data_IF_729224401749
#
_entry.id   IF_729224401749
#
_cell.length_a   1.000
_cell.length_b   1.000
_cell.length_c   1.000
_cell.angle_alpha   90.00
_cell.angle_beta   90.00
_cell.angle_gamma   90.00
#
_symmetry.space_group_name_H-M   'P 1'
#
loop_
_entity.id
_entity.type
_entity.pdbx_description
1 polymer ?
#
# COMPACT_ATOMS: atom_id res chain seq x y z
N UNK A 1 29.39 -6.91 -4.10
CA UNK A 1 29.23 -6.30 -4.97
C UNK A 1 27.37 -7.58 -4.99
N UNK A 2 26.89 -7.47 -3.88
CA UNK A 2 25.82 -7.83 -3.99
C UNK A 2 24.42 -8.60 -4.86
N UNK A 3 24.60 -9.16 -5.65
CA UNK A 3 23.66 -9.55 -6.38
C UNK A 3 21.86 -9.46 -5.87
N UNK A 4 21.34 -8.76 -7.01
CA UNK A 4 19.86 -9.05 -6.40
C UNK A 4 19.49 -10.12 -5.99
N UNK A 5 18.95 -9.90 -4.82
CA UNK A 5 18.12 -11.27 -4.62
C UNK A 5 16.69 -10.67 -4.60
N UNK A 6 16.08 -10.81 -5.87
CA UNK A 6 14.97 -10.12 -6.27
C UNK A 6 13.63 -11.26 -4.91
N UNK A 7 14.08 -10.53 -4.36
CA UNK A 7 13.44 -10.77 -2.78
C UNK A 7 11.63 -10.50 -3.12
N UNK A 8 10.89 -11.87 -3.35
CA UNK A 8 9.35 -11.71 -3.15
C UNK A 8 8.77 -10.67 -2.24
N UNK A 9 9.32 -10.73 -1.03
CA UNK A 9 8.62 -9.55 -0.17
C UNK A 9 9.35 -7.78 -0.27
N UNK A 10 10.17 -7.55 -0.93
CA UNK A 10 10.30 -6.45 -1.56
C UNK A 10 9.60 -5.87 -2.34
N UNK A 11 9.40 -6.88 -3.35
CA UNK A 11 8.67 -6.53 -4.79
C UNK A 11 7.37 -6.53 -4.14
N UNK A 12 6.47 -7.14 -3.02
CA UNK A 12 5.61 -6.98 -2.38
C UNK A 12 5.26 -5.23 -1.83
N UNK A 13 6.02 -5.35 -1.01
CA UNK A 13 6.43 -4.59 -0.40
C UNK A 13 6.54 -3.02 -1.53
N UNK A 14 7.15 -3.14 -2.30
CA UNK A 14 7.18 -2.23 -3.12
C UNK A 14 5.50 -1.70 -4.28
N UNK A 15 5.36 -2.99 -4.86
CA UNK A 15 3.55 -3.04 -5.12
C UNK A 15 2.43 -2.46 -4.24
N UNK A 16 1.92 -3.24 -3.00
CA UNK A 16 1.54 -2.78 -2.18
C UNK A 16 2.07 -0.83 -1.87
N UNK A 17 3.00 -0.76 -1.45
CA UNK A 17 3.39 0.88 -1.23
C UNK A 17 2.97 1.40 -2.31
N UNK A 18 3.32 1.55 -3.88
CA UNK A 18 2.74 2.31 -4.91
C UNK A 18 0.86 2.44 -5.15
N UNK A 19 0.33 1.07 -4.63
CA UNK A 19 -0.79 1.17 -4.56
C UNK A 19 -1.41 2.03 -3.40
N UNK A 20 -0.79 1.97 -2.43
CA UNK A 20 -1.24 2.70 -1.34
C UNK A 20 -0.92 4.32 -1.51
N UNK A 21 0.19 4.64 -2.79
CA UNK A 21 0.28 6.38 -2.35
C UNK A 21 -0.65 6.66 -3.62
N UNK A 22 -0.88 5.68 -4.96
CA UNK A 22 -1.53 5.82 -5.88
C UNK A 22 -3.34 6.16 -5.35
N UNK A 23 -4.16 5.71 -4.39
CA UNK A 23 -5.11 5.45 -3.83
C UNK A 23 -4.95 6.58 -3.33
N UNK A 24 -3.88 7.06 -2.01
CA UNK A 24 -4.09 7.94 -1.27
C UNK A 24 -3.91 9.82 -1.94
N UNK A 25 -3.24 9.09 -3.43
CA UNK A 25 -3.43 10.58 -4.05
C UNK A 25 -4.71 10.77 -4.43
N UNK A 26 -5.25 9.64 -5.36
CA UNK A 26 -6.62 10.28 -5.80
C UNK A 26 -7.39 10.71 -4.55
N UNK A 27 -7.45 10.12 -3.72
CA UNK A 27 -8.20 10.78 -2.40
C UNK A 27 -8.11 12.37 -2.12
N UNK A 28 -6.66 12.29 -1.99
CA UNK A 28 -6.21 13.90 -1.35
C UNK A 28 -6.71 14.97 -2.59
N UNK A 29 -6.20 14.44 -4.03
CA UNK A 29 -6.75 15.49 -5.06
C UNK A 29 -8.35 15.59 -5.43
N UNK A 30 -8.78 14.48 -5.22
CA UNK A 30 -10.39 14.91 -5.00
C UNK A 30 -10.69 15.70 -4.80
N UNK A 31 -11.92 16.58 -5.06
CA UNK A 31 -13.12 17.61 -4.46
C UNK A 31 -14.59 16.90 -4.48
N UNK A 32 -14.57 16.13 -4.86
CA UNK A 32 -16.21 15.33 -5.28
C UNK A 32 -15.96 14.34 -5.02
N UNK A 33 -15.53 13.63 -3.74
CA UNK A 33 -15.89 12.74 -3.53
C UNK A 33 -17.49 12.89 -2.40
N UNK A 34 -18.44 11.60 -2.29
CA UNK A 34 -19.08 11.16 -1.67
C UNK A 34 -18.77 10.57 -0.05
N UNK A 35 -19.46 10.65 0.79
CA UNK A 35 -19.22 10.41 2.43
C UNK A 35 -18.58 9.07 1.81
N UNK A 36 -19.65 7.93 1.49
CA UNK A 36 -19.56 6.71 1.27
C UNK A 36 -18.22 6.18 0.62
N UNK A 37 -18.05 6.94 -0.48
CA UNK A 37 -16.42 6.65 -1.04
C UNK A 37 -15.19 7.41 -0.29
N UNK A 38 -15.41 8.00 0.95
CA UNK A 38 -14.34 8.07 1.34
C UNK A 38 -13.89 6.94 1.93
N UNK A 39 -15.28 6.37 3.03
CA UNK A 39 -15.12 5.06 3.23
C UNK A 39 -14.78 3.96 2.78
N UNK A 40 -15.32 3.92 1.62
CA UNK A 40 -14.28 2.77 0.66
C UNK A 40 -13.21 2.64 0.83
N UNK A 41 -12.64 3.86 0.46
CA UNK A 41 -11.37 4.17 0.12
C UNK A 41 -10.34 3.91 1.72
N UNK A 42 -10.94 4.47 2.78
CA UNK A 42 -10.61 4.35 4.12
C UNK A 42 -10.23 3.20 4.36
N UNK A 43 -11.26 1.47 3.80
CA UNK A 43 -10.95 0.32 4.41
C UNK A 43 -9.98 -0.24 3.23
N UNK A 44 -10.18 0.25 2.01
CA UNK A 44 -9.15 -0.51 1.31
C UNK A 44 -7.52 -0.16 1.25
N UNK A 45 -7.43 1.06 2.17
CA UNK A 45 -5.98 1.87 2.56
C UNK A 45 -5.82 0.85 4.09
N UNK A 46 -6.39 0.55 4.40
CA UNK A 46 -6.59 -0.17 5.51
C UNK A 46 -6.28 -1.66 5.56
N UNK A 47 -6.83 -2.15 4.22
CA UNK A 47 -6.35 -3.70 3.60
C UNK A 47 -5.04 -3.24 3.44
N UNK A 48 -4.47 -2.36 2.79
CA UNK A 48 -3.37 -2.45 2.03
C UNK A 48 -1.86 -2.05 3.10
N UNK A 49 -2.47 -0.78 4.25
CA UNK A 49 -1.52 -0.98 4.95
C UNK A 49 -0.88 -2.34 5.89
N UNK A 50 -2.18 -3.36 6.40
CA UNK A 50 -2.47 -4.41 7.18
C UNK A 50 -0.92 -5.17 6.12
N UNK A 51 -1.28 -5.60 5.03
CA UNK A 51 -0.55 -6.15 4.12
C UNK A 51 0.87 -5.52 4.14
N UNK A 52 1.27 -4.85 4.08
CA UNK A 52 2.79 -3.58 4.37
C UNK A 52 3.55 -3.75 5.44
N UNK A 53 2.39 -4.16 6.57
CA UNK A 53 2.84 -4.16 7.62
C UNK A 53 3.19 -6.02 8.00
N UNK A 54 2.31 -6.76 7.51
CA UNK A 54 2.81 -8.04 7.39
C UNK A 54 3.89 -8.54 7.04
N UNK A 55 4.02 -7.65 5.81
CA UNK A 55 5.77 -7.86 4.28
C UNK A 55 6.43 -7.43 5.31
N UNK A 56 6.43 -6.49 6.17
CA UNK A 56 7.73 -5.56 6.70
C UNK A 56 8.20 -6.55 7.85
N UNK A 57 7.07 -7.38 8.74
CA UNK A 57 7.60 -8.33 9.64
C UNK A 57 8.23 -9.05 8.92
N UNK A 58 7.53 -9.62 8.32
CA UNK A 58 8.21 -10.99 7.39
C UNK A 58 9.51 -10.75 7.00
N UNK A 59 9.88 -9.55 6.40
CA UNK A 59 11.63 -9.11 5.66
C UNK A 59 12.44 -9.02 6.78
N UNK A 60 11.74 -8.40 8.49
CA UNK A 60 12.95 -8.69 9.39
C UNK A 60 13.09 -9.92 10.02
N UNK A 61 12.42 -10.83 9.91
CA UNK A 61 12.67 -12.13 10.80
C UNK A 61 13.40 -13.19 10.20
#
# INVERSE_FOLDING_TARGET
MELLLDNKIDKALEYYTFKSNQLKDFVNSSKDLTVEQIIEFGEELAVLEYKITALEVANES
#
